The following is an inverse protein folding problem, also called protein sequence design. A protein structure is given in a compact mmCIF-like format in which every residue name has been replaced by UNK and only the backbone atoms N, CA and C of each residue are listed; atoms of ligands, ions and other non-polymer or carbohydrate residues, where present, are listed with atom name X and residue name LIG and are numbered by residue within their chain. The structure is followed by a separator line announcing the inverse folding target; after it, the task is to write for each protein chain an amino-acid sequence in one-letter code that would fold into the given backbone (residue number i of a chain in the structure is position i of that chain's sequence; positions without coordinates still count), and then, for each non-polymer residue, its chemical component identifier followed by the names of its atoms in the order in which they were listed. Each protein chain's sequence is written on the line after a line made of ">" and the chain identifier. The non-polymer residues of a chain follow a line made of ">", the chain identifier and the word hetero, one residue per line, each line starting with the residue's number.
data_IF_366138027199
#
_entry.id   IF_366138027199
#
_cell.length_a   1.000
_cell.length_b   1.000
_cell.length_c   1.000
_cell.angle_alpha   90.00
_cell.angle_beta   90.00
_cell.angle_gamma   90.00
#
_symmetry.space_group_name_H-M   'P 1'
#
loop_
_entity.id
_entity.type
_entity.pdbx_description
1 polymer ?
#
# COMPACT_ATOMS: atom_id res chain seq x y z
N UNK A 1 -27.17 6.17 -8.77
CA UNK A 1 -27.04 7.10 -7.12
C UNK A 1 -25.82 6.01 -7.00
N UNK A 2 -24.83 6.41 -6.83
CA UNK A 2 -23.43 5.40 -6.56
C UNK A 2 -23.76 5.18 -4.58
N UNK A 3 -23.51 3.84 -4.58
CA UNK A 3 -23.74 3.31 -3.57
C UNK A 3 -21.98 2.95 -2.91
N UNK A 4 -21.47 3.74 -1.72
CA UNK A 4 -20.52 3.60 -1.48
C UNK A 4 -20.78 3.41 0.07
N UNK A 5 -19.81 2.35 0.24
CA UNK A 5 -19.46 1.83 1.52
C UNK A 5 -18.27 2.23 2.27
N UNK A 6 -17.92 2.84 3.55
CA UNK A 6 -16.82 3.73 4.26
C UNK A 6 -16.17 2.49 5.32
N UNK A 7 -14.97 2.73 4.96
CA UNK A 7 -14.06 1.98 5.92
C UNK A 7 -12.81 2.62 6.58
N UNK A 8 -12.85 2.88 8.04
CA UNK A 8 -11.79 3.62 8.60
C UNK A 8 -11.80 3.09 10.13
N UNK A 9 -10.56 2.89 10.59
CA UNK A 9 -10.58 2.95 11.77
C UNK A 9 -10.73 3.75 12.77
N UNK A 10 -10.84 5.05 12.73
CA UNK A 10 -10.76 6.43 13.42
C UNK A 10 -12.74 6.38 12.62
N UNK A 11 -13.52 6.36 14.34
CA UNK A 11 -14.82 6.79 14.43
C UNK A 11 -15.25 8.58 14.12
N UNK A 12 -14.27 9.28 14.29
CA UNK A 12 -14.61 10.37 13.40
C UNK A 12 -14.54 10.81 12.96
N UNK A 13 -13.34 9.71 11.85
CA UNK A 13 -13.24 10.29 10.27
C UNK A 13 -14.24 9.26 9.71
N UNK A 14 -14.96 8.37 10.52
CA UNK A 14 -16.09 7.84 9.15
C UNK A 14 -17.33 8.99 9.56
N UNK A 15 -17.48 9.38 10.35
CA UNK A 15 -18.71 10.58 10.88
C UNK A 15 -18.06 11.49 10.10
N UNK A 16 -17.63 11.71 9.84
CA UNK A 16 -16.57 12.93 8.60
C UNK A 16 -16.82 12.86 7.38
N UNK A 17 -16.66 11.33 6.79
CA UNK A 17 -16.60 10.93 5.75
C UNK A 17 -18.47 10.84 5.49
N UNK A 18 -19.15 10.05 6.19
CA UNK A 18 -20.34 10.19 6.04
C UNK A 18 -21.36 11.19 6.04
N UNK A 19 -21.12 12.34 6.75
CA UNK A 19 -21.59 13.61 6.61
C UNK A 19 -20.81 14.37 5.30
N UNK A 20 -19.86 14.36 5.11
CA UNK A 20 -19.78 14.81 3.34
C UNK A 20 -20.44 14.30 2.38
N UNK A 21 -20.33 12.93 2.01
CA UNK A 21 -20.61 11.73 1.29
C UNK A 21 -22.77 12.19 1.21
N UNK A 22 -22.99 12.63 2.31
CA UNK A 22 -24.43 12.13 2.86
C UNK A 22 -24.83 13.79 2.26
N UNK A 23 -23.69 14.81 2.15
CA UNK A 23 -24.64 15.80 1.57
C UNK A 23 -24.53 16.21 -0.41
N UNK A 24 -23.90 15.10 -1.11
CA UNK A 24 -23.83 14.90 -2.67
C UNK A 24 -25.24 13.86 -2.71
N UNK A 25 -25.85 14.75 -3.37
CA UNK A 25 -26.83 13.87 -3.88
C UNK A 25 -26.87 12.29 -4.86
N UNK A 26 -25.65 12.79 -5.62
CA UNK A 26 -25.05 11.77 -6.31
C UNK A 26 -25.12 10.05 -5.05
N UNK A 27 -24.62 10.56 -4.44
CA UNK A 27 -24.28 9.14 -3.68
C UNK A 27 -25.26 8.57 -2.43
N UNK A 28 -25.00 7.63 -1.90
CA UNK A 28 -25.84 6.76 -0.95
C UNK A 28 -24.64 5.92 -0.06
N UNK A 29 -24.51 6.50 1.05
CA UNK A 29 -23.85 5.29 2.27
C UNK A 29 -24.41 4.09 2.41
N UNK A 30 -23.92 3.20 2.30
CA UNK A 30 -25.16 2.11 2.21
C UNK A 30 -23.79 1.07 3.45
N UNK A 31 -23.26 1.67 3.82
CA UNK A 31 -22.80 1.12 5.35
C UNK A 31 -21.28 2.21 5.75
N UNK A 32 -21.12 2.12 7.29
CA UNK A 32 -19.96 2.93 7.25
C UNK A 32 -19.17 1.77 8.81
N UNK A 33 -18.28 1.53 8.71
CA UNK A 33 -17.11 0.44 9.75
C UNK A 33 -16.10 0.77 9.59
N UNK A 34 -15.23 -0.01 10.73
CA UNK A 34 -13.91 -0.50 11.18
C UNK A 34 -13.77 -1.10 9.69
N UNK A 35 -12.80 -0.53 9.55
CA UNK A 35 -11.88 -1.31 7.93
C UNK A 35 -12.28 -2.84 8.08
N UNK A 36 -11.86 -3.66 8.78
CA UNK A 36 -12.16 -5.52 8.66
C UNK A 36 -13.56 -5.87 8.60
N UNK A 37 -14.32 -4.95 9.44
CA UNK A 37 -15.72 -4.92 9.38
C UNK A 37 -16.30 -4.37 8.06
N UNK A 38 -15.56 -3.71 7.41
CA UNK A 38 -16.02 -3.22 6.28
C UNK A 38 -16.27 -4.38 5.00
N UNK A 39 -14.96 -4.58 5.00
CA UNK A 39 -14.39 -5.63 4.12
C UNK A 39 -15.49 -7.29 4.25
N UNK A 40 -15.78 -7.25 5.28
CA UNK A 40 -16.84 -8.02 5.75
C UNK A 40 -18.12 -8.44 5.08
N UNK A 41 -18.71 -6.86 5.17
CA UNK A 41 -20.34 -6.85 5.13
C UNK A 41 -19.61 -6.32 3.61
N UNK A 42 -18.71 -6.66 2.74
CA UNK A 42 -18.77 -6.13 1.11
C UNK A 42 -19.47 -7.05 0.35
N UNK A 43 -19.73 -7.93 0.68
CA UNK A 43 -20.47 -8.81 -0.07
C UNK A 43 -21.88 -8.90 0.16
N UNK A 44 -22.06 -8.78 0.98
CA UNK A 44 -23.79 -8.47 1.76
C UNK A 44 -24.25 -7.38 1.16
N UNK A 45 -23.57 -6.21 1.43
CA UNK A 45 -24.02 -4.72 1.05
C UNK A 45 -23.47 -4.33 -0.21
N UNK A 46 -22.87 -5.06 -1.46
CA UNK A 46 -22.50 -4.95 -2.84
C UNK A 46 -22.75 -3.56 -3.26
N UNK A 47 -21.40 -2.48 -2.66
CA UNK A 47 -21.55 -1.27 -2.68
C UNK A 47 -20.76 -0.94 -4.54
N UNK A 48 -21.16 0.13 -5.24
CA UNK A 48 -20.50 0.50 -5.88
C UNK A 48 -19.10 1.00 -6.11
N UNK A 49 -18.72 1.77 -5.17
CA UNK A 49 -17.21 2.05 -4.43
C UNK A 49 -16.77 1.70 -2.63
N UNK A 50 -15.91 1.17 -2.44
CA UNK A 50 -15.62 1.33 -1.27
C UNK A 50 -14.56 1.66 -1.15
N UNK A 51 -14.14 3.21 -0.20
CA UNK A 51 -13.86 4.17 0.60
C UNK A 51 -13.24 3.60 1.51
N UNK A 52 -12.19 3.82 1.52
CA UNK A 52 -10.91 3.14 2.66
C UNK A 52 -10.16 4.31 3.19
N UNK A 53 -10.10 4.56 4.46
CA UNK A 53 -9.22 5.21 5.40
C UNK A 53 -7.86 4.74 5.78
N UNK A 54 -6.70 4.44 5.14
CA UNK A 54 -5.69 3.93 5.88
C UNK A 54 -4.85 4.64 6.41
N UNK A 55 -5.04 4.68 7.82
CA UNK A 55 -4.33 5.83 8.97
C UNK A 55 -3.04 5.01 9.30
N UNK A 56 -2.56 3.79 9.29
CA UNK A 56 -1.55 2.96 10.15
C UNK A 56 -1.12 2.04 9.28
N UNK A 57 0.45 1.88 9.13
CA UNK A 57 0.79 0.67 8.42
C UNK A 57 0.36 -0.38 8.83
N UNK A 58 -0.54 -1.01 9.72
CA UNK A 58 -1.15 -2.04 9.91
C UNK A 58 -2.35 -2.10 9.36
N UNK A 59 -3.15 -0.58 8.78
CA UNK A 59 -4.40 -0.90 8.10
C UNK A 59 -3.62 -1.06 6.58
N UNK A 60 -2.53 -0.74 6.16
CA UNK A 60 -1.82 -1.19 4.85
C UNK A 60 -1.54 -2.08 5.18
N UNK A 61 -0.92 -3.02 5.86
CA UNK A 61 -0.27 -4.39 5.84
C UNK A 61 -1.53 -5.06 5.21
N UNK A 62 -2.88 -4.64 5.67
CA UNK A 62 -4.16 -6.06 5.55
C UNK A 62 -3.93 -6.40 3.75
N UNK A 63 -4.57 -7.55 3.62
CA UNK A 63 -4.17 -8.12 2.45
C UNK A 63 -5.93 -7.53 2.08
N UNK A 64 -5.61 -6.33 1.35
CA UNK A 64 -7.15 -5.83 0.49
C UNK A 64 -7.90 -7.07 0.00
N UNK A 65 -8.84 -7.05 0.21
CA UNK A 65 -9.31 -8.66 -0.11
C UNK A 65 -9.73 -8.18 -1.74
N UNK A 66 -8.39 -7.99 -2.33
CA UNK A 66 -9.11 -7.68 -3.90
C UNK A 66 -9.40 -8.84 -5.17
N UNK A 67 -9.62 -10.10 -5.08
CA UNK A 67 -9.98 -10.89 -5.93
C UNK A 67 -10.49 -10.21 -7.67
N UNK A 68 -9.77 -10.42 -8.06
CA UNK A 68 -10.25 -9.78 -9.32
C UNK A 68 -12.03 -9.63 -9.82
N UNK A 69 -12.49 -8.80 -10.12
CA UNK A 69 -14.04 -8.38 -9.85
C UNK A 69 -14.90 -7.70 -9.15
N UNK A 70 -13.94 -7.51 -8.08
CA UNK A 70 -14.89 -6.01 -6.65
C UNK A 70 -14.74 -4.82 -7.18
N UNK A 71 -15.94 -4.43 -6.79
CA UNK A 71 -16.02 -2.98 -6.91
C UNK A 71 -14.89 -1.96 -7.12
N UNK A 72 -15.16 -0.54 -7.68
CA UNK A 72 -13.90 0.10 -7.58
C UNK A 72 -13.12 0.38 -6.06
N UNK A 73 -12.05 0.63 -6.04
CA UNK A 73 -11.21 0.99 -3.94
C UNK A 73 -11.19 2.06 -4.46
N UNK A 74 -11.87 3.20 -3.33
CA UNK A 74 -10.50 4.32 -3.46
C UNK A 74 -9.93 4.13 -1.80
N UNK A 75 -8.76 5.07 -1.73
CA UNK A 75 -8.49 4.46 -0.49
C UNK A 75 -7.34 6.15 -0.23
N UNK A 76 -7.58 6.59 0.93
CA UNK A 76 -7.09 7.56 1.74
C UNK A 76 -6.12 7.36 2.27
N UNK A 77 -4.66 7.71 1.65
CA UNK A 77 -3.64 7.22 2.97
C UNK A 77 -2.41 8.63 2.35
N UNK A 78 -1.76 8.75 3.74
CA UNK A 78 -0.30 9.55 3.44
C UNK A 78 0.78 8.54 2.79
N UNK A 79 0.80 7.16 2.92
CA UNK A 79 1.54 6.65 1.96
C UNK A 79 2.01 7.15 0.76
N UNK A 80 2.84 7.12 0.01
CA UNK A 80 2.79 7.28 -1.31
C UNK A 80 4.19 6.51 -1.64
N UNK A 81 4.47 5.52 -1.08
CA UNK A 81 5.50 4.63 -1.45
C UNK A 81 5.47 3.92 -2.85
N UNK A 82 6.31 4.45 -3.61
CA UNK A 82 6.03 4.04 -5.15
C UNK A 82 5.46 2.30 -5.35
N UNK A 83 6.24 1.21 -4.35
CA UNK A 83 6.03 0.12 -4.48
C UNK A 83 4.91 0.02 -3.79
N UNK A 84 4.06 0.31 -2.77
CA UNK A 84 2.87 0.01 -2.29
C UNK A 84 1.49 0.76 -3.31
N UNK A 85 1.89 2.02 -4.18
CA UNK A 85 0.71 2.48 -4.98
C UNK A 85 0.86 1.59 -6.23
N UNK A 86 2.01 0.90 -6.52
CA UNK A 86 1.53 0.15 -7.68
C UNK A 86 0.89 -1.27 -7.59
N UNK A 87 1.14 -1.77 -6.00
CA UNK A 87 0.43 -3.04 -5.57
C UNK A 87 -0.76 -2.69 -5.11
N UNK A 88 -1.46 -1.69 -5.45
CA UNK A 88 -2.68 -1.18 -4.78
C UNK A 88 -3.18 -0.88 -6.45
N UNK A 89 -3.13 -0.84 -6.99
CA UNK A 89 -3.20 0.08 -8.36
C UNK A 89 -3.27 -1.91 -9.50
N UNK A 90 -2.76 -2.70 -9.13
CA UNK A 90 -3.02 -4.00 -9.88
C UNK A 90 -4.01 -4.79 -8.67
N UNK A 91 -3.87 -4.56 -7.97
CA UNK A 91 -4.94 -5.06 -6.57
C UNK A 91 -6.29 -4.73 -7.49
N UNK A 92 -6.36 -3.66 -8.01
CA UNK A 92 -7.82 -2.95 -7.98
C UNK A 92 -8.25 -1.85 -7.67
N UNK A 93 -7.53 -1.24 -6.94
CA UNK A 93 -7.54 0.49 -6.31
C UNK A 93 -7.57 1.35 -7.88
N UNK A 94 -8.53 2.09 -7.63
CA UNK A 94 -9.07 3.33 -8.72
C UNK A 94 -8.83 4.74 -8.43
N UNK A 95 -8.61 4.89 -6.93
CA UNK A 95 -8.41 6.30 -6.69
C UNK A 95 -7.38 6.10 -5.14
N UNK A 96 -6.11 6.61 -5.66
CA UNK A 96 -5.43 6.68 -4.51
C UNK A 96 -5.09 8.63 -3.97
N UNK A 97 -5.64 8.90 -2.88
CA UNK A 97 -5.43 10.23 -2.39
C UNK A 97 -4.39 10.34 -1.26
N UNK A 98 -4.07 11.74 -0.67
CA UNK A 98 -3.84 12.22 0.17
C UNK A 98 -4.35 11.76 1.58
N UNK A 99 -4.80 11.52 2.64
CA UNK A 99 -5.68 11.93 3.64
C UNK A 99 -6.24 13.57 4.10
N UNK A 100 -5.21 14.43 3.86
CA UNK A 100 -5.97 16.28 3.79
C UNK A 100 -6.53 16.64 2.37
N UNK A 101 -6.86 15.72 1.41
CA UNK A 101 -7.54 16.20 0.81
C UNK A 101 -8.92 17.08 1.01
N UNK A 102 -9.17 17.81 -0.05
CA UNK A 102 -10.42 18.37 -0.05
C UNK A 102 -11.96 17.65 -0.05
N UNK A 103 -12.90 18.06 0.26
CA UNK A 103 -14.12 17.58 0.36
C UNK A 103 -14.67 17.17 -1.46
N UNK A 104 -14.51 18.35 -2.03
CA UNK A 104 -14.75 18.15 -3.82
C UNK A 104 -13.66 17.50 -4.50
N UNK A 105 -12.46 17.07 -3.83
CA UNK A 105 -11.31 16.11 -4.10
C UNK A 105 -12.05 14.40 -4.12
N UNK A 106 -12.06 14.41 -3.24
CA UNK A 106 -13.10 13.00 -3.03
C UNK A 106 -14.18 12.74 -3.27
N UNK A 107 -15.41 13.38 -3.40
CA UNK A 107 -16.12 13.06 -4.21
C UNK A 107 -15.58 13.28 -5.91
N UNK A 108 -14.45 13.82 -6.08
CA UNK A 108 -14.02 13.58 -7.60
C UNK A 108 -13.97 12.36 -7.56
N UNK A 109 -12.51 11.85 -7.27
CA UNK A 109 -12.18 10.64 -7.01
C UNK A 109 -13.29 9.35 -7.01
N UNK A 110 -14.42 9.49 -6.04
CA UNK A 110 -15.31 8.42 -5.81
C UNK A 110 -16.15 8.09 -7.28
N UNK A 111 -16.32 9.48 -8.20
CA UNK A 111 -17.25 9.77 -9.16
C UNK A 111 -16.23 9.14 -10.30
N UNK A 112 -15.10 9.13 -10.56
CA UNK A 112 -14.00 8.96 -11.57
C UNK A 112 -14.34 7.00 -11.04
N UNK A 113 -13.75 6.40 -10.05
CA UNK A 113 -13.24 5.32 -9.75
C UNK A 113 -15.04 4.52 -10.16
N UNK A 114 -16.28 5.61 -9.39
CA UNK A 114 -17.39 4.92 -9.86
C UNK A 114 -17.68 4.55 -11.88
N UNK A 115 -16.70 5.44 -12.27
CA UNK A 115 -17.10 5.44 -13.93
C UNK A 115 -15.97 4.41 -14.13
N UNK A 116 -15.06 3.95 -13.48
CA UNK A 116 -14.12 2.82 -13.88
C UNK A 116 -12.94 3.54 -14.28
N UNK A 117 -12.57 4.65 -13.79
CA UNK A 117 -11.41 5.86 -14.28
C UNK A 117 -10.49 5.23 -13.07
N UNK A 118 -9.06 5.67 -13.29
CA UNK A 118 -7.86 5.73 -11.99
C UNK A 118 -7.98 6.86 -12.11
N UNK A 119 -7.99 7.63 -10.59
CA UNK A 119 -7.63 8.93 -10.32
C UNK A 119 -6.40 8.87 -9.26
N UNK A 120 -5.46 9.48 -9.69
CA UNK A 120 -4.14 9.49 -8.89
C UNK A 120 -4.31 10.97 -8.63
N UNK A 121 -3.29 11.62 -7.07
CA UNK A 121 -3.64 12.31 -6.92
C UNK A 121 -2.30 13.16 -7.12
N UNK A 122 -1.94 13.99 -8.19
CA UNK A 122 -0.51 14.55 -8.37
C UNK A 122 0.73 14.28 -7.47
N UNK A 123 0.37 14.61 -6.38
CA UNK A 123 1.74 14.13 -5.15
C UNK A 123 1.88 12.28 -5.75
N UNK A 124 0.98 11.74 -5.72
CA UNK A 124 1.02 10.10 -5.85
C UNK A 124 1.79 9.92 -7.20
N UNK A 125 1.08 10.77 -8.06
CA UNK A 125 1.53 10.36 -9.48
C UNK A 125 3.14 10.68 -9.70
N UNK A 126 3.28 11.98 -9.05
CA UNK A 126 5.16 12.46 -9.07
C UNK A 126 6.14 11.24 -8.30
N UNK A 127 5.27 10.64 -7.02
CA UNK A 127 6.06 9.46 -6.41
C UNK A 127 6.51 8.45 -7.52
N UNK A 128 5.10 8.21 -8.12
CA UNK A 128 5.59 6.98 -9.58
C UNK A 128 6.70 7.47 -10.77
N UNK A 129 6.35 8.48 -10.68
CA UNK A 129 7.34 9.11 -12.29
C UNK A 129 8.19 10.19 -12.04
N UNK A 130 8.59 9.73 -10.39
CA UNK A 130 9.94 10.39 -10.13
C UNK A 130 10.76 9.05 -10.54
N UNK A 131 11.77 9.09 -11.16
CA UNK A 131 12.68 8.18 -11.27
C UNK A 131 13.22 7.76 -9.92
N UNK A 132 13.44 6.48 -9.65
CA UNK A 132 14.39 6.12 -8.78
C UNK A 132 15.24 7.40 -8.65
N UNK A 133 15.52 8.02 -7.98
CA UNK A 133 16.91 9.04 -8.11
C UNK A 133 17.92 8.45 -8.87
N UNK A 134 18.21 8.24 -10.10
CA UNK A 134 20.06 7.89 -10.27
C UNK A 134 20.44 8.60 -9.07
N UNK A 135 20.93 7.77 -7.71
CA UNK A 135 21.67 8.41 -6.72
C UNK A 135 22.58 9.58 -7.44
N UNK A 136 21.70 10.94 -6.87
CA UNK A 136 22.49 11.96 -7.07
C UNK A 136 23.38 11.60 -6.33
N UNK A 137 24.52 12.37 -7.03
CA UNK A 137 26.04 12.27 -6.18
C UNK A 137 25.86 13.52 -5.21
N UNK A 138 24.89 13.44 -4.34
CA UNK A 138 25.25 13.92 -3.09
C UNK A 138 25.60 12.83 -2.34
N UNK A 139 27.18 12.95 -2.11
CA UNK A 139 27.87 11.66 -0.82
C UNK A 139 27.10 10.97 0.04
N UNK A 140 26.91 10.13 -0.70
CA UNK A 140 25.87 8.63 0.09
C UNK A 140 25.99 9.29 1.55
N UNK A 141 24.93 9.90 1.97
CA UNK A 141 24.77 9.69 3.75
C UNK A 141 24.95 8.01 4.16
N UNK A 142 26.04 7.91 4.62
CA UNK A 142 26.44 6.28 5.54
C UNK A 142 25.42 5.48 5.88
N UNK A 143 24.02 6.23 5.76
CA UNK A 143 22.45 5.64 7.01
C UNK A 143 22.33 4.83 5.58
N UNK A 144 22.48 5.88 4.05
CA UNK A 144 21.66 4.90 3.09
C UNK A 144 22.13 3.55 2.31
N UNK A 145 23.50 3.23 3.03
CA UNK A 145 23.83 2.05 2.51
C UNK A 145 23.50 0.70 3.64
N UNK A 146 22.97 1.06 4.88
CA UNK A 146 22.70 -0.05 5.91
C UNK A 146 21.73 -0.62 6.05
N UNK A 147 21.83 -1.50 5.54
CA UNK A 147 20.20 -2.53 5.83
C UNK A 147 19.19 -2.11 7.07
N UNK A 148 17.88 -2.14 6.65
CA UNK A 148 17.11 -1.54 7.90
C UNK A 148 17.08 -3.01 9.14
N UNK A 149 16.26 -2.94 9.83
CA UNK A 149 16.03 -4.13 10.80
C UNK A 149 15.15 -5.44 10.29
N UNK A 150 14.47 -4.68 9.38
CA UNK A 150 13.34 -5.68 8.28
C UNK A 150 13.83 -6.26 7.38
N UNK A 151 15.11 -5.54 6.37
CA UNK A 151 15.97 -6.26 5.42
C UNK A 151 16.89 -7.53 6.05
N UNK A 152 17.37 -7.05 6.90
CA UNK A 152 18.20 -7.99 8.22
C UNK A 152 17.41 -9.44 8.46
N UNK A 153 16.60 -9.21 8.80
CA UNK A 153 15.65 -10.12 9.26
C UNK A 153 14.46 -10.95 7.91
N UNK A 154 14.76 -10.17 7.00
CA UNK A 154 14.54 -10.72 6.05
C UNK A 154 15.72 -11.49 4.87
N UNK A 155 17.10 -10.68 5.07
CA UNK A 155 18.50 -11.53 4.61
C UNK A 155 18.53 -12.94 5.53
N UNK A 156 18.80 -12.77 6.38
CA UNK A 156 18.61 -14.20 7.67
C UNK A 156 17.94 -15.37 7.25
N UNK A 157 16.55 -14.91 6.33
CA UNK A 157 15.36 -16.34 6.68
C UNK A 157 16.16 -16.79 5.39
N UNK A 158 16.28 -15.91 3.47
CA UNK A 158 17.17 -15.77 2.16
C UNK A 158 18.07 -16.62 2.55
N UNK A 159 19.49 -16.15 3.56
CA UNK A 159 20.56 -16.92 4.46
C UNK A 159 19.86 -18.63 4.76
N UNK A 160 18.83 -18.70 5.25
CA UNK A 160 18.42 -20.02 5.77
C UNK A 160 18.04 -21.18 4.71
N UNK A 161 17.97 -20.03 3.31
CA UNK A 161 17.38 -20.99 2.06
C UNK A 161 15.88 -21.20 1.93
N UNK A 162 15.09 -20.29 3.00
CA UNK A 162 13.92 -19.76 2.39
C UNK A 162 13.20 -19.39 1.17
N UNK A 163 12.16 -19.56 0.68
CA UNK A 163 11.51 -19.55 -0.80
C UNK A 163 10.77 -18.04 -0.21
N UNK A 164 10.60 -16.86 -1.49
CA UNK A 164 9.90 -15.82 -0.81
C UNK A 164 8.31 -16.18 -0.03
N UNK A 165 7.71 -17.11 -0.48
CA UNK A 165 6.43 -17.56 -0.15
C UNK A 165 6.74 -17.79 1.60
N UNK A 166 7.57 -18.72 1.95
CA UNK A 166 7.91 -18.95 3.28
C UNK A 166 8.66 -17.85 4.20
N UNK A 167 8.91 -16.79 3.14
CA UNK A 167 9.73 -16.06 4.05
C UNK A 167 8.58 -14.91 4.21
N UNK A 168 7.82 -14.85 3.12
CA UNK A 168 6.24 -14.30 3.13
C UNK A 168 5.16 -14.63 4.93
N UNK A 169 5.40 -15.65 4.69
CA UNK A 169 4.76 -16.57 6.11
C UNK A 169 4.99 -16.31 6.97
N UNK A 170 5.98 -16.30 7.17
CA UNK A 170 6.97 -15.97 8.51
C UNK A 170 7.24 -14.48 9.57
N UNK A 171 6.80 -13.63 7.94
CA UNK A 171 7.01 -12.73 8.78
C UNK A 171 5.12 -12.14 8.40
N UNK A 172 4.31 -12.86 7.71
CA UNK A 172 3.02 -12.25 8.07
C UNK A 172 2.89 -11.11 7.16
N UNK A 173 3.53 -11.32 5.93
CA UNK A 173 3.83 -10.03 4.21
C UNK A 173 3.41 -10.57 3.27
N UNK A 174 3.28 -10.41 2.46
CA UNK A 174 3.08 -10.72 1.12
C UNK A 174 4.25 -11.02 0.06
N UNK A 175 3.97 -12.12 -0.85
CA UNK A 175 5.29 -12.73 -1.37
C UNK A 175 6.03 -11.91 -2.20
N UNK A 176 4.75 -10.52 -2.28
CA UNK A 176 5.65 -9.43 -3.59
C UNK A 176 6.43 -8.21 -2.15
N UNK A 177 5.88 -8.05 -0.78
CA UNK A 177 6.25 -7.70 -0.23
C UNK A 177 8.00 -7.77 0.18
N UNK A 178 8.37 -9.03 -0.12
CA UNK A 178 9.85 -10.03 0.41
C UNK A 178 10.36 -9.90 -0.90
N UNK A 179 9.87 -9.68 -2.17
CA UNK A 179 10.57 -9.61 -3.54
C UNK A 179 11.05 -8.13 -3.15
N UNK A 180 10.09 -7.12 -2.67
CA UNK A 180 10.91 -5.76 -2.52
C UNK A 180 11.87 -6.23 -1.68
N UNK A 181 11.64 -6.57 -0.59
CA UNK A 181 13.29 -6.48 0.74
C UNK A 181 14.48 -6.94 -0.46
N UNK A 182 14.46 -7.59 -0.56
CA UNK A 182 15.33 -8.72 -1.38
C UNK A 182 16.20 -8.06 -2.41
N UNK A 183 14.71 -6.86 -3.55
CA UNK A 183 15.48 -6.44 -4.30
C UNK A 183 16.22 -4.69 -3.54
N UNK A 184 16.00 -4.72 -2.67
CA UNK A 184 16.37 -3.46 -1.68
C UNK A 184 17.75 -3.58 -1.48
N UNK A 185 17.33 -4.81 -0.51
CA UNK A 185 18.96 -5.14 -0.18
C UNK A 185 19.98 -5.83 -1.16
N UNK A 186 19.23 -6.31 -2.14
CA UNK A 186 20.53 -6.29 -3.53
C UNK A 186 21.33 -5.00 -4.15
N UNK A 187 19.92 -3.73 -4.01
CA UNK A 187 21.13 -2.07 -4.55
C UNK A 187 21.80 -1.56 -3.08
N UNK A 188 21.28 -1.99 -1.93
CA UNK A 188 22.02 -1.93 -1.21
C UNK A 188 23.73 -2.21 -0.59
N UNK A 189 23.54 -3.38 -0.93
CA UNK A 189 24.76 -4.60 -0.60
C UNK A 189 25.62 -4.49 -2.17
N UNK A 190 24.87 -3.83 -3.28
CA UNK A 190 25.33 -4.12 -4.48
C UNK A 190 25.69 -5.53 -5.23
N UNK A 191 24.44 -6.39 -4.45
CA UNK A 191 24.67 -7.82 -4.99
C UNK A 191 23.53 -7.74 -6.06
N UNK A 192 23.84 -8.83 -7.21
CA UNK A 192 23.24 -9.37 -8.84
C UNK A 192 22.62 -10.20 -8.34
N UNK A 193 22.53 -10.96 -7.12
CA UNK A 193 21.91 -12.47 -6.93
C UNK A 193 21.97 -12.81 -5.78
N UNK A 194 20.93 -13.25 -5.41
CA UNK A 194 20.27 -13.84 -3.77
C UNK A 194 21.50 -14.44 -3.35
N UNK A 195 22.36 -15.58 -3.84
CA UNK A 195 23.74 -16.04 -3.18
C UNK A 195 24.95 -14.92 -2.54
N UNK A 196 25.14 -13.94 -3.50
CA UNK A 196 25.93 -12.81 -3.62
C UNK A 196 25.39 -12.04 -2.46
N UNK A 197 24.21 -11.81 -2.04
CA UNK A 197 23.76 -10.57 -1.17
C UNK A 197 23.96 -11.76 0.48
N UNK A 198 23.39 -13.06 0.06
CA UNK A 198 23.95 -13.76 1.10
C UNK A 198 25.47 -13.41 1.59
N UNK A 199 26.23 -13.72 0.71
CA UNK A 199 27.81 -13.75 0.82
C UNK A 199 28.27 -12.76 1.43
N UNK A 200 27.85 -11.26 0.95
CA UNK A 200 27.98 -9.88 1.32
C UNK A 200 27.65 -9.69 2.92
N UNK A 201 26.67 -9.99 3.26
CA UNK A 201 26.21 -9.99 4.55
C UNK A 201 26.84 -10.76 5.15
N UNK A 202 27.30 -11.76 4.87
CA UNK A 202 27.91 -12.53 5.89
C UNK A 202 29.20 -11.90 6.37
N UNK A 203 29.86 -11.63 5.03
CA UNK A 203 31.08 -10.60 5.07
C UNK A 203 31.48 -9.44 5.53
N UNK A 204 30.24 -8.85 5.83
CA UNK A 204 30.18 -7.58 6.43
C UNK A 204 29.02 -7.66 8.11
N UNK A 205 29.22 -8.53 8.33
CA UNK A 205 28.75 -8.99 9.52
C UNK A 205 27.03 -8.80 10.23
N UNK A 206 26.34 -8.53 8.58
CA UNK A 206 25.32 -8.24 9.00
C UNK A 206 24.00 -9.52 9.73
N UNK A 207 24.36 -10.36 9.06
CA UNK A 207 24.47 -12.17 9.24
C UNK A 207 24.95 -13.02 9.49
N UNK A 208 25.17 -14.11 10.21
CA UNK A 208 25.56 -15.31 10.88
C UNK A 208 24.90 -16.71 10.20
N UNK A 209 25.42 -17.32 9.79
CA UNK A 209 25.07 -18.83 9.16
C UNK A 209 25.33 -19.99 10.52
#
# INVERSE_FOLDING_TARGET
>A
MTRVLIGASSEVVRAGLESLLGTVPAFKVVGSFPIGAALAQFEELQPDVLLLDLESPEDESMSLPIESGISPLVVLTDNTENFWVVEALDSGTRAILPRDMTSEEIVAAIQAAAAGLVALHPQVLHSMLSPIPPAEESEPDPSDQVLTPREIEVLRMVAEGLGNKEVASRLGISDHTVKFHISSIFAKLGASSRTEAVTVGIRQGLIMV
#
